data_IF_091300774757
#
_entry.id   IF_091300774757
#
_cell.length_a   1.000
_cell.length_b   1.000
_cell.length_c   1.000
_cell.angle_alpha   90.00
_cell.angle_beta   90.00
_cell.angle_gamma   90.00
#
_symmetry.space_group_name_H-M   'P 1'
#
loop_
_entity.id
_entity.type
_entity.pdbx_description
1 polymer ?
#
# COMPACT_ATOMS: atom_id res chain seq x y z
N UNK A 1 15.20 -9.36 -69.63
CA UNK A 1 15.01 -10.10 -68.06
C UNK A 1 14.35 -9.26 -67.71
N UNK A 2 14.53 -7.86 -67.13
CA UNK A 2 14.22 -6.82 -65.92
C UNK A 2 11.81 -6.73 -66.41
N UNK A 3 11.91 -6.68 -67.48
CA UNK A 3 10.57 -6.52 -67.25
C UNK A 3 9.75 -7.59 -66.75
N UNK A 4 9.86 -8.51 -66.90
CA UNK A 4 9.11 -9.72 -65.93
C UNK A 4 9.55 -9.91 -64.12
N UNK A 5 11.00 -9.36 -63.84
CA UNK A 5 11.27 -9.22 -62.65
C UNK A 5 9.86 -8.01 -61.73
N UNK A 6 10.05 -7.06 -62.50
CA UNK A 6 9.23 -5.40 -62.04
C UNK A 6 7.67 -6.48 -62.04
N UNK A 7 7.15 -6.93 -62.72
CA UNK A 7 5.70 -7.60 -62.50
C UNK A 7 5.48 -8.52 -61.61
N UNK A 8 6.60 -9.27 -61.15
CA UNK A 8 6.53 -10.44 -60.11
C UNK A 8 6.78 -9.21 -58.91
N UNK A 9 7.47 -8.46 -58.72
CA UNK A 9 7.38 -7.51 -57.59
C UNK A 9 6.49 -6.74 -57.26
N UNK A 10 5.59 -5.73 -58.29
CA UNK A 10 4.47 -5.29 -58.67
C UNK A 10 3.39 -6.40 -58.01
N UNK A 11 3.02 -8.06 -58.55
CA UNK A 11 1.93 -8.67 -58.01
C UNK A 11 2.08 -8.64 -56.45
N UNK A 12 3.15 -9.60 -55.87
CA UNK A 12 3.72 -9.49 -54.29
C UNK A 12 3.36 -8.40 -53.76
N UNK A 13 3.70 -7.06 -53.92
CA UNK A 13 2.92 -6.06 -52.97
C UNK A 13 1.75 -5.45 -53.42
N UNK A 14 1.02 -5.54 -54.52
CA UNK A 14 -0.51 -5.84 -54.52
C UNK A 14 -0.95 -7.14 -53.52
N UNK A 15 -0.52 -8.08 -53.76
CA UNK A 15 -0.90 -9.25 -53.19
C UNK A 15 -0.88 -8.89 -51.50
N UNK A 16 0.40 -8.13 -50.82
CA UNK A 16 0.98 -7.95 -49.68
C UNK A 16 -0.19 -6.60 -49.10
N UNK A 17 -0.32 -5.73 -49.79
CA UNK A 17 -1.51 -4.86 -49.57
C UNK A 17 -2.64 -5.32 -49.55
N UNK A 18 -3.48 -6.23 -50.04
CA UNK A 18 -4.51 -6.81 -50.02
C UNK A 18 -5.29 -7.81 -48.68
N UNK A 19 -4.64 -7.98 -48.24
CA UNK A 19 -5.29 -8.62 -47.06
C UNK A 19 -4.93 -7.72 -45.60
N UNK A 20 -4.69 -6.11 -45.81
CA UNK A 20 -4.80 -5.47 -44.51
C UNK A 20 -6.39 -5.31 -43.93
N UNK A 21 -6.83 -5.77 -42.57
CA UNK A 21 -7.92 -5.21 -42.04
C UNK A 21 -8.06 -3.58 -42.06
N UNK A 22 -8.96 -3.56 -42.11
CA UNK A 22 -8.79 -1.84 -42.03
C UNK A 22 -9.90 -1.65 -40.55
N UNK A 23 -9.52 -0.65 -39.56
CA UNK A 23 -10.74 -0.54 -38.50
C UNK A 23 -9.94 0.91 -38.13
N UNK A 24 -11.19 1.21 -37.48
CA UNK A 24 -10.84 2.45 -36.93
C UNK A 24 -10.61 2.35 -35.29
N UNK A 25 -10.19 3.04 -34.57
CA UNK A 25 -9.55 3.30 -33.47
C UNK A 25 -10.08 4.83 -33.24
N UNK A 26 -10.73 5.42 -31.40
CA UNK A 26 -11.02 6.61 -31.31
C UNK A 26 -10.05 6.81 -29.83
N UNK A 27 -9.64 7.74 -30.25
CA UNK A 27 -8.58 7.79 -28.61
C UNK A 27 -8.86 10.08 -28.80
N UNK A 28 -9.78 10.02 -27.49
CA UNK A 28 -10.06 11.14 -27.06
C UNK A 28 -11.29 11.91 -27.97
N UNK A 29 -12.27 11.50 -28.44
CA UNK A 29 -13.23 11.94 -29.20
C UNK A 29 -12.41 11.40 -30.76
N UNK A 30 -11.30 11.10 -31.38
CA UNK A 30 -10.78 11.69 -32.35
C UNK A 30 -10.43 10.05 -33.09
N UNK A 31 -11.11 10.09 -34.11
CA UNK A 31 -11.12 8.76 -35.07
C UNK A 31 -9.96 8.30 -35.65
N UNK A 32 -8.91 7.76 -35.59
CA UNK A 32 -8.12 7.50 -36.84
C UNK A 32 -7.90 5.40 -37.28
N UNK A 33 -7.26 5.72 -38.53
CA UNK A 33 -7.23 4.27 -39.17
C UNK A 33 -6.24 3.45 -38.18
N UNK A 34 -6.24 2.43 -38.33
CA UNK A 34 -5.70 1.17 -38.45
C UNK A 34 -5.53 0.14 -39.53
N UNK A 35 -4.39 -0.18 -39.67
CA UNK A 35 -4.61 -2.05 -40.73
C UNK A 35 -3.91 -2.76 -39.92
N UNK A 36 -4.47 -3.55 -39.78
CA UNK A 36 -4.20 -4.84 -38.56
C UNK A 36 -3.70 -6.07 -40.05
N UNK A 37 -2.80 -7.09 -39.47
CA UNK A 37 -2.28 -7.69 -40.72
C UNK A 37 -3.13 -9.03 -39.80
N UNK A 38 -2.93 -9.33 -38.62
CA UNK A 38 -3.69 -10.37 -38.04
C UNK A 38 -4.60 -9.75 -37.40
N UNK A 39 -5.88 -10.98 -36.85
CA UNK A 39 -7.56 -10.10 -36.05
C UNK A 39 -6.84 -10.86 -34.66
N UNK A 40 -5.57 -10.14 -34.26
CA UNK A 40 -5.42 -10.37 -32.92
C UNK A 40 -5.35 -9.32 -31.80
N UNK A 41 -5.67 -9.19 -30.67
CA UNK A 41 -5.33 -8.53 -29.81
C UNK A 41 -4.34 -7.68 -29.69
N UNK A 42 -2.82 -8.76 -30.09
CA UNK A 42 -1.70 -8.08 -30.37
C UNK A 42 -1.44 -6.83 -31.06
N UNK A 43 -1.91 -7.48 -32.48
CA UNK A 43 -2.22 -6.41 -33.04
C UNK A 43 -2.55 -5.68 -33.57
N UNK A 44 -3.64 -5.59 -32.31
CA UNK A 44 -4.75 -4.23 -32.01
C UNK A 44 -4.23 -3.45 -31.59
N UNK A 45 -3.58 -3.61 -30.20
CA UNK A 45 -2.56 -3.40 -29.30
C UNK A 45 -1.44 -2.57 -30.14
N UNK A 46 -0.64 -3.72 -30.58
CA UNK A 46 0.56 -2.28 -31.25
C UNK A 46 -0.18 -1.58 -32.44
N UNK A 47 -0.93 -1.86 -33.12
CA UNK A 47 -1.82 -0.97 -34.28
C UNK A 47 -2.12 0.58 -33.20
N UNK A 48 -2.41 0.37 -31.95
CA UNK A 48 -3.24 1.28 -31.18
C UNK A 48 -1.96 2.01 -30.78
N UNK A 49 -0.56 1.50 -30.48
CA UNK A 49 0.61 1.85 -29.86
C UNK A 49 0.75 2.86 -31.01
N UNK A 50 1.02 2.74 -32.31
CA UNK A 50 0.96 3.73 -33.29
C UNK A 50 0.82 4.84 -33.42
N UNK A 51 -0.98 4.28 -33.41
CA UNK A 51 -1.55 5.75 -33.58
C UNK A 51 -1.66 6.52 -32.29
N UNK A 52 -0.43 6.56 -30.62
CA UNK A 52 -0.40 7.36 -30.04
C UNK A 52 0.60 8.50 -30.34
N UNK A 53 0.45 9.52 -29.79
CA UNK A 53 1.30 10.30 -30.16
C UNK A 53 2.34 10.72 -29.09
N UNK A 54 3.46 11.02 -28.65
CA UNK A 54 4.01 11.49 -27.09
C UNK A 54 3.72 11.85 -26.66
N UNK A 55 2.65 12.90 -26.88
CA UNK A 55 2.00 13.28 -25.55
C UNK A 55 1.11 12.47 -25.09
N UNK A 56 0.69 11.69 -25.35
CA UNK A 56 -0.24 10.49 -24.88
C UNK A 56 0.44 9.60 -23.74
N UNK A 57 2.10 9.22 -24.76
CA UNK A 57 3.00 8.71 -23.38
C UNK A 57 3.75 9.55 -22.71
N UNK A 58 3.61 10.63 -22.54
CA UNK A 58 3.69 11.73 -21.18
C UNK A 58 2.86 11.44 -20.64
N UNK A 59 1.45 12.15 -21.04
CA UNK A 59 0.20 11.93 -20.29
C UNK A 59 0.03 10.67 -19.43
N UNK A 60 0.55 9.23 -19.91
CA UNK A 60 0.40 8.03 -19.42
C UNK A 60 1.26 8.32 -18.21
N UNK A 61 1.90 8.59 -18.13
CA UNK A 61 3.60 8.55 -17.26
C UNK A 61 3.38 9.32 -16.27
N UNK A 62 2.73 10.33 -16.41
CA UNK A 62 3.05 11.77 -15.65
C UNK A 62 1.69 11.57 -14.83
N UNK A 63 0.30 11.24 -15.36
CA UNK A 63 -0.66 11.04 -14.49
C UNK A 63 -1.16 9.21 -14.40
N UNK A 64 -0.33 8.41 -14.33
CA UNK A 64 -0.02 6.94 -13.95
C UNK A 64 -1.01 6.51 -14.60
N UNK A 65 -1.39 6.87 -16.24
CA UNK A 65 -2.53 5.78 -16.91
C UNK A 65 -2.25 4.64 -17.72
N UNK A 66 -3.12 4.02 -17.55
CA UNK A 66 -2.89 2.51 -18.76
C UNK A 66 -4.66 3.17 -19.78
N UNK A 67 -4.74 2.14 -20.85
CA UNK A 67 -5.94 2.31 -21.21
C UNK A 67 -6.34 0.57 -21.36
N UNK A 68 -7.85 0.69 -21.25
CA UNK A 68 -8.70 -0.73 -21.66
C UNK A 68 -8.98 -0.52 -23.18
N UNK A 69 -9.36 -1.88 -24.38
CA UNK A 69 -9.96 -1.17 -25.45
C UNK A 69 -11.33 -1.50 -25.49
N UNK A 70 -12.09 -0.90 -26.20
CA UNK A 70 -13.50 -1.13 -26.04
C UNK A 70 -14.13 -1.17 -27.64
N UNK A 71 -15.20 -1.79 -27.89
CA UNK A 71 -16.07 -1.86 -29.07
C UNK A 71 -16.77 -0.95 -28.80
N UNK A 72 -17.64 -0.60 -29.69
CA UNK A 72 -18.73 0.93 -30.26
C UNK A 72 -19.72 0.77 -29.10
N UNK A 73 -19.81 -0.50 -28.78
CA UNK A 73 -21.13 -0.79 -27.18
C UNK A 73 -20.31 -0.77 -26.06
N UNK A 74 -19.35 -0.29 -25.90
CA UNK A 74 -18.51 -0.42 -24.69
C UNK A 74 -17.81 -2.27 -24.15
N UNK A 75 -18.26 -2.67 -25.04
CA UNK A 75 -17.64 -4.12 -24.31
C UNK A 75 -16.65 -4.30 -24.45
N UNK A 76 -15.94 -4.82 -23.11
CA UNK A 76 -14.18 -4.85 -23.22
C UNK A 76 -13.78 -6.04 -24.90
N UNK A 77 -12.31 -5.17 -24.72
CA UNK A 77 -11.68 -5.94 -25.86
C UNK A 77 -10.41 -6.55 -25.30
N UNK A 78 -10.62 -7.97 -24.85
CA UNK A 78 -9.53 -8.53 -23.84
C UNK A 78 -9.08 -9.67 -24.76
N UNK A 79 -9.49 -10.38 -25.81
CA UNK A 79 -9.39 -11.88 -26.55
C UNK A 79 -8.85 -11.35 -28.37
N UNK A 80 -8.73 -12.17 -28.48
CA UNK A 80 -8.45 -12.96 -30.31
C UNK A 80 -9.81 -12.73 -30.56
N UNK A 81 -10.56 -13.85 -29.83
CA UNK A 81 -12.54 -13.75 -30.36
C UNK A 81 -12.83 -12.28 -30.63
N UNK A 82 -12.65 -11.70 -29.33
CA UNK A 82 -13.59 -10.62 -29.35
C UNK A 82 -12.86 -9.34 -30.37
N UNK A 83 -11.87 -9.91 -30.56
CA UNK A 83 -11.09 -8.93 -31.86
C UNK A 83 -12.22 -9.05 -33.05
N UNK A 84 -12.39 -10.61 -33.36
CA UNK A 84 -12.96 -11.21 -34.06
C UNK A 84 -14.23 -10.61 -35.05
N UNK A 85 -14.64 -11.20 -33.44
CA UNK A 85 -16.29 -10.30 -33.65
C UNK A 85 -16.20 -9.29 -34.18
N UNK A 86 -15.73 -7.73 -33.14
CA UNK A 86 -15.80 -6.28 -33.94
C UNK A 86 -15.53 -6.16 -35.24
N UNK A 87 -15.14 -7.24 -35.85
CA UNK A 87 -14.83 -7.25 -37.55
C UNK A 87 -15.67 -7.80 -37.74
N UNK A 88 -17.08 -8.54 -37.66
CA UNK A 88 -18.18 -9.16 -38.47
C UNK A 88 -18.90 -7.92 -38.41
N UNK A 89 -19.22 -6.90 -38.07
CA UNK A 89 -19.33 -5.85 -38.16
C UNK A 89 -18.87 -5.22 -39.27
N UNK A 90 -19.94 -4.30 -40.20
CA UNK A 90 -19.46 -3.10 -41.35
C UNK A 90 -18.24 -2.25 -41.33
N UNK A 91 -18.35 -1.91 -40.08
CA UNK A 91 -17.17 -0.80 -39.91
C UNK A 91 -16.51 -1.20 -38.59
N UNK A 92 -15.39 -2.09 -38.27
CA UNK A 92 -14.91 -2.52 -37.39
C UNK A 92 -13.97 -0.81 -36.68
N UNK A 93 -14.81 -0.43 -35.30
CA UNK A 93 -14.30 0.50 -34.94
C UNK A 93 -14.08 0.12 -32.77
N UNK A 94 -12.89 0.51 -32.34
CA UNK A 94 -12.25 0.41 -31.03
C UNK A 94 -12.52 1.98 -30.40
N UNK A 95 -12.76 2.07 -29.13
CA UNK A 95 -12.54 3.07 -28.21
C UNK A 95 -11.14 2.66 -27.43
N UNK A 96 -10.79 3.80 -26.71
CA UNK A 96 -9.85 3.62 -26.05
C UNK A 96 -10.40 4.25 -25.02
N UNK A 97 -10.44 3.30 -23.31
CA UNK A 97 -10.59 3.97 -22.13
C UNK A 97 -9.46 4.37 -21.31
N UNK A 98 -8.97 5.23 -21.28
CA UNK A 98 -7.98 5.69 -20.28
C UNK A 98 -8.58 5.04 -18.60
N UNK A 99 -7.97 4.52 -18.39
CA UNK A 99 -7.96 3.77 -16.60
C UNK A 99 -6.38 4.10 -16.02
N UNK A 100 -6.50 5.31 -14.68
CA UNK A 100 -5.74 5.51 -13.84
C UNK A 100 -5.52 3.76 -13.20
N UNK A 101 -3.74 3.82 -13.02
CA UNK A 101 -3.46 2.72 -12.52
C UNK A 101 -3.23 2.55 -11.13
N UNK A 102 -3.66 4.11 -10.42
CA UNK A 102 -3.90 4.18 -8.91
C UNK A 102 -5.84 3.44 -9.15
N UNK A 103 -6.15 3.29 -9.89
CA UNK A 103 -7.51 3.01 -9.73
C UNK A 103 -7.79 1.61 -10.15
N UNK A 104 -7.28 0.58 -10.76
CA UNK A 104 -7.05 -0.98 -11.38
C UNK A 104 -6.27 -1.41 -10.01
N UNK A 105 -5.01 -1.23 -9.00
CA UNK A 105 -4.94 -1.19 -7.36
C UNK A 105 -5.41 -1.07 -6.41
N UNK A 106 -6.40 -0.15 -6.91
CA UNK A 106 -7.42 0.60 -5.49
C UNK A 106 -8.87 -0.62 -5.35
N UNK A 107 -9.03 -1.09 -6.97
CA UNK A 107 -10.12 -1.81 -6.95
C UNK A 107 -10.10 -3.36 -6.15
N UNK A 108 -9.45 -4.27 -5.43
CA UNK A 108 -9.31 -4.94 -5.40
C UNK A 108 -9.19 -4.74 -3.57
N UNK A 109 -10.58 -4.00 -3.49
CA UNK A 109 -11.48 -3.92 -1.79
C UNK A 109 -10.14 -3.31 -1.02
N UNK A 110 -10.27 -2.30 -1.43
CA UNK A 110 -9.65 -1.24 -0.32
C UNK A 110 -10.76 -0.98 1.16
N UNK A 111 -10.36 -1.95 1.78
CA UNK A 111 -11.52 -1.45 3.30
C UNK A 111 -11.08 -0.32 4.15
N UNK A 112 -11.77 0.36 3.91
CA UNK A 112 -11.41 1.69 4.48
C UNK A 112 -11.83 1.59 6.01
N UNK A 113 -10.58 2.48 6.43
CA UNK A 113 -10.70 2.25 8.28
C UNK A 113 -11.73 3.66 8.80
N UNK A 114 -12.97 3.38 8.91
CA UNK A 114 -14.16 4.47 9.53
C UNK A 114 -13.72 4.67 10.53
N UNK A 115 -13.37 3.92 11.57
CA UNK A 115 -14.00 3.68 13.37
C UNK A 115 -12.38 2.86 13.77
N UNK A 116 -11.64 3.73 13.66
CA UNK A 116 -10.45 3.17 14.38
C UNK A 116 -10.34 3.42 16.04
N UNK A 117 -9.99 2.64 16.68
CA UNK A 117 -9.48 2.87 18.28
C UNK A 117 -7.65 3.02 18.11
N UNK A 118 -7.49 4.63 18.37
CA UNK A 118 -6.31 4.63 18.26
C UNK A 118 -5.56 4.88 19.74
N UNK A 119 -4.08 3.90 20.17
CA UNK A 119 -3.84 3.80 21.74
C UNK A 119 -2.59 4.03 21.64
N UNK A 120 -2.48 4.97 22.81
CA UNK A 120 -1.06 5.84 22.47
C UNK A 120 -0.51 5.48 23.81
N UNK A 121 1.19 5.23 23.99
CA UNK A 121 1.47 5.19 25.17
C UNK A 121 2.73 5.50 25.18
N UNK A 122 3.11 7.09 25.77
CA UNK A 122 4.15 7.79 25.59
C UNK A 122 4.70 7.90 26.84
N UNK A 123 5.59 7.37 26.90
CA UNK A 123 7.07 7.18 28.11
C UNK A 123 7.88 8.55 27.95
N UNK A 124 7.92 9.56 28.56
CA UNK A 124 8.99 10.65 28.37
C UNK A 124 10.00 10.88 29.77
N UNK A 125 9.31 10.92 31.05
CA UNK A 125 9.72 10.86 32.02
C UNK A 125 10.24 10.07 32.97
N UNK A 126 11.13 9.74 33.61
CA UNK A 126 12.32 8.26 33.95
C UNK A 126 13.06 9.20 35.21
N UNK A 127 12.40 8.16 36.27
CA UNK A 127 12.69 8.40 37.87
C UNK A 127 14.61 7.90 37.79
N UNK A 128 14.89 7.51 37.24
CA UNK A 128 16.49 7.08 37.16
C UNK A 128 17.03 8.67 36.85
N UNK A 129 18.03 8.96 37.41
CA UNK A 129 18.76 10.21 37.13
C UNK A 129 19.64 9.80 36.04
N UNK A 130 20.16 9.10 35.70
CA UNK A 130 20.94 8.36 34.64
C UNK A 130 20.58 8.45 33.42
N UNK A 131 19.85 8.50 33.12
CA UNK A 131 18.44 8.88 31.75
C UNK A 131 17.77 10.01 31.64
N UNK A 132 17.99 10.39 30.00
CA UNK A 132 17.62 11.57 29.61
C UNK A 132 16.12 11.83 29.62
N UNK A 133 15.32 12.61 30.23
CA UNK A 133 13.77 13.24 29.42
C UNK A 133 13.66 13.28 28.20
N UNK A 134 12.63 12.33 27.48
CA UNK A 134 12.59 12.38 26.25
C UNK A 134 11.62 13.53 26.18
N UNK A 135 12.25 14.93 26.23
CA UNK A 135 11.07 16.05 25.63
C UNK A 135 10.35 15.95 24.51
N UNK A 136 10.81 15.44 23.33
CA UNK A 136 10.29 15.40 21.81
C UNK A 136 8.96 13.92 21.81
N UNK A 137 8.80 13.26 22.74
CA UNK A 137 7.66 12.08 23.07
C UNK A 137 5.89 13.46 23.27
N UNK A 138 6.55 14.64 24.04
CA UNK A 138 5.15 15.34 24.13
C UNK A 138 4.67 16.08 22.49
N UNK A 139 5.91 16.34 22.21
CA UNK A 139 5.12 16.65 20.41
C UNK A 139 4.63 15.25 19.31
N UNK A 140 5.14 14.24 19.83
CA UNK A 140 4.45 13.32 19.36
C UNK A 140 2.98 13.14 19.49
N UNK A 141 2.93 12.72 20.94
CA UNK A 141 1.18 12.88 21.52
C UNK A 141 0.72 13.98 20.89
N UNK A 142 0.85 15.44 20.29
CA UNK A 142 -0.06 15.75 19.94
C UNK A 142 0.09 15.73 18.45
N UNK A 143 0.92 15.38 17.67
CA UNK A 143 1.52 15.42 17.02
C UNK A 143 0.11 14.06 15.88
N UNK A 144 0.39 13.00 17.04
CA UNK A 144 -0.55 11.69 16.65
C UNK A 144 -1.99 11.85 16.73
N UNK A 145 -2.19 13.27 17.94
CA UNK A 145 -3.30 13.51 18.22
C UNK A 145 -4.16 14.02 17.27
N UNK A 146 -3.55 15.03 16.77
CA UNK A 146 -4.12 16.09 15.49
C UNK A 146 -3.93 14.97 14.43
N UNK A 147 -3.40 14.90 13.73
CA UNK A 147 -3.55 13.37 12.64
C UNK A 147 -4.93 12.29 13.46
N UNK A 148 -4.72 11.60 13.92
CA UNK A 148 -5.53 10.34 14.53
C UNK A 148 -7.13 11.22 14.72
N UNK A 149 -6.53 11.79 15.71
CA UNK A 149 -8.35 12.64 16.45
C UNK A 149 -9.09 13.48 16.01
N UNK A 150 -8.35 14.77 15.05
CA UNK A 150 -8.79 15.76 14.80
C UNK A 150 -8.76 15.88 13.05
N UNK A 151 -7.73 15.11 11.93
CA UNK A 151 -8.00 14.98 10.94
C UNK A 151 -8.47 13.67 10.39
N UNK A 152 -8.42 12.81 11.08
CA UNK A 152 -9.03 11.09 10.88
C UNK A 152 -10.40 10.72 11.74
N UNK A 153 -10.53 11.86 12.44
CA UNK A 153 -11.92 11.48 13.16
C UNK A 153 -11.83 10.22 13.84
N UNK A 154 -10.89 9.47 14.51
CA UNK A 154 -10.51 8.58 15.13
C UNK A 154 -10.54 8.61 16.65
N UNK A 155 -11.36 7.17 17.49
CA UNK A 155 -11.27 7.55 18.65
C UNK A 155 -9.44 7.08 19.24
N UNK A 156 -9.00 8.66 19.70
CA UNK A 156 -7.57 8.42 20.57
C UNK A 156 -7.75 8.47 22.01
N UNK A 157 -7.07 7.76 22.53
CA UNK A 157 -6.84 7.43 23.55
C UNK A 157 -5.68 7.42 24.36
N UNK A 158 -4.56 8.01 25.23
CA UNK A 158 -3.02 8.16 25.64
C UNK A 158 -3.36 7.94 26.96
N UNK A 159 -2.03 7.96 27.96
CA UNK A 159 -1.85 7.66 28.93
C UNK A 159 -1.95 9.44 29.25
N UNK A 160 -2.21 9.75 30.35
CA UNK A 160 -2.78 10.58 31.57
C UNK A 160 -0.70 10.95 31.81
N UNK A 161 -0.01 10.34 32.03
CA UNK A 161 0.92 10.79 32.88
C UNK A 161 2.26 10.67 32.09
N UNK A 162 3.00 11.34 31.44
CA UNK A 162 4.36 11.02 30.78
C UNK A 162 5.33 10.06 31.82
N UNK A 163 5.04 10.15 33.07
CA UNK A 163 5.40 8.82 33.63
C UNK A 163 4.76 7.51 34.12
N UNK A 164 5.56 6.43 33.48
CA UNK A 164 4.60 4.89 34.04
C UNK A 164 5.63 3.97 33.93
N UNK A 165 5.17 3.63 35.27
CA UNK A 165 5.70 2.54 35.30
C UNK A 165 5.59 1.35 35.05
N UNK A 166 6.50 -0.09 34.90
CA UNK A 166 5.55 -1.41 34.66
C UNK A 166 4.19 -1.86 34.51
N UNK A 167 4.06 -1.57 35.99
CA UNK A 167 3.17 -1.47 37.24
C UNK A 167 1.70 -0.95 36.38
N UNK A 168 1.74 0.42 35.75
CA UNK A 168 0.96 1.30 35.64
C UNK A 168 0.84 1.10 34.00
N UNK A 169 1.33 0.76 32.68
CA UNK A 169 1.62 0.06 31.76
C UNK A 169 0.35 -1.12 31.89
N UNK A 170 0.73 -2.03 32.61
CA UNK A 170 -0.40 -3.37 33.03
C UNK A 170 -1.65 -2.79 33.11
N UNK A 171 -1.92 -1.92 33.99
CA UNK A 171 -3.68 -1.32 34.56
C UNK A 171 -3.87 -0.71 33.31
N UNK A 172 -2.99 0.51 32.47
CA UNK A 172 -3.02 0.71 31.51
C UNK A 172 -3.92 0.07 30.12
N UNK A 173 -3.43 -1.02 30.04
CA UNK A 173 -3.75 -2.36 29.36
C UNK A 173 -4.77 -3.13 29.38
N UNK A 174 -4.69 -3.48 30.82
CA UNK A 174 -6.05 -3.95 30.98
C UNK A 174 -7.38 -3.29 31.44
N UNK A 175 -7.23 -1.46 31.56
CA UNK A 175 -8.33 -0.68 31.40
C UNK A 175 -8.75 -0.96 30.29
N UNK A 176 -7.76 -0.44 28.91
CA UNK A 176 -8.18 -0.80 27.22
C UNK A 176 -9.36 -2.18 27.40
N UNK A 177 -8.50 -2.98 27.71
CA UNK A 177 -9.68 -4.15 27.32
C UNK A 177 -10.88 -3.79 27.69
N UNK A 178 -11.04 -3.46 29.32
CA UNK A 178 -12.42 -3.50 29.45
C UNK A 178 -13.69 -2.31 29.04
N UNK A 179 -12.43 -0.81 29.16
CA UNK A 179 -13.24 0.13 29.33
C UNK A 179 -13.80 0.37 27.43
N UNK A 180 -12.97 -0.18 26.38
CA UNK A 180 -13.03 -0.32 25.14
C UNK A 180 -14.26 -1.69 24.53
N UNK A 181 -13.83 -2.66 25.55
CA UNK A 181 -14.69 -3.75 25.30
C UNK A 181 -13.95 -4.83 24.14
N UNK A 182 -12.94 -4.57 24.15
CA UNK A 182 -12.19 -5.04 23.10
C UNK A 182 -12.33 -6.35 22.77
N UNK A 183 -12.80 -7.00 23.42
CA UNK A 183 -12.91 -8.83 23.38
C UNK A 183 -13.80 -8.96 22.88
N UNK A 184 -14.99 -8.08 22.67
CA UNK A 184 -16.30 -8.12 21.51
C UNK A 184 -16.77 -7.27 21.21
N UNK A 185 -15.90 -6.06 20.92
CA UNK A 185 -15.68 -4.94 20.16
C UNK A 185 -16.94 -4.45 20.00
N UNK A 186 -17.60 -4.34 21.26
CA UNK A 186 -19.23 -3.99 20.85
C UNK A 186 -19.34 -2.71 20.78
N UNK A 187 -18.28 -2.01 20.25
CA UNK A 187 -18.01 -0.56 20.14
C UNK A 187 -17.89 -0.20 18.66
N UNK A 188 -17.93 -1.82 18.07
CA UNK A 188 -17.44 -1.61 16.15
C UNK A 188 -16.48 -0.89 15.65
N UNK A 189 -15.35 -1.02 16.20
CA UNK A 189 -14.64 -0.59 15.70
C UNK A 189 -13.67 -1.88 14.83
N UNK A 190 -13.41 -0.65 13.18
CA UNK A 190 -13.60 -1.43 11.93
C UNK A 190 -11.61 -1.20 11.89
N UNK A 191 -11.14 -1.20 13.21
CA UNK A 191 -9.71 -0.75 13.02
C UNK A 191 -8.76 -0.70 14.30
N UNK A 192 -7.63 -1.39 14.95
CA UNK A 192 -7.01 -0.36 16.11
C UNK A 192 -5.84 -0.20 15.63
N UNK A 193 -5.24 0.90 15.73
CA UNK A 193 -3.91 1.49 16.37
C UNK A 193 -3.46 1.72 17.66
N UNK A 194 -2.14 0.91 17.93
CA UNK A 194 -1.60 1.05 18.71
C UNK A 194 0.18 2.09 18.60
N UNK A 195 0.20 3.10 19.41
CA UNK A 195 1.64 3.62 19.27
C UNK A 195 2.11 4.04 20.48
N UNK A 196 3.54 3.43 20.27
CA UNK A 196 4.73 3.21 21.24
C UNK A 196 5.61 4.30 21.45
N UNK A 197 6.03 5.27 22.21
CA UNK A 197 6.53 6.19 22.28
C UNK A 197 7.72 6.37 23.67
N UNK A 198 8.71 6.14 23.39
CA UNK A 198 9.97 6.17 24.33
C UNK A 198 11.39 5.96 24.52
N UNK A 199 11.69 5.33 25.32
CA UNK A 199 12.86 4.73 25.45
C UNK A 199 12.78 3.28 25.21
N UNK A 200 13.82 2.64 24.07
CA UNK A 200 13.85 1.56 23.72
C UNK A 200 15.13 0.58 24.34
N UNK A 201 15.14 -0.74 24.49
CA UNK A 201 16.48 -1.03 24.73
C UNK A 201 16.43 -2.77 23.93
N UNK A 202 17.66 -3.12 23.24
CA UNK A 202 17.66 -4.45 22.81
C UNK A 202 16.77 -5.70 23.14
N UNK A 203 16.41 -5.79 21.82
CA UNK A 203 15.03 -7.22 22.01
C UNK A 203 14.19 -6.34 21.85
N UNK A 204 13.58 -5.20 21.56
CA UNK A 204 12.07 -4.82 21.24
C UNK A 204 12.01 -4.68 22.28
N UNK A 205 12.25 -4.11 23.17
CA UNK A 205 11.51 -3.70 24.57
C UNK A 205 11.33 -2.36 24.93
N UNK A 206 10.00 -2.45 25.43
CA UNK A 206 10.15 -0.64 25.82
C UNK A 206 10.22 -0.42 27.09
N UNK A 207 11.04 0.18 27.34
CA UNK A 207 11.70 0.86 29.20
C UNK A 207 10.40 1.61 29.56
N UNK A 208 10.23 1.28 30.70
CA UNK A 208 9.00 2.13 31.86
C UNK A 208 10.06 3.22 32.69
N UNK A 209 9.20 4.15 32.99
CA UNK A 209 9.93 4.96 33.65
C UNK A 209 10.83 4.65 35.44
N UNK A 210 10.07 3.36 35.78
CA UNK A 210 10.89 2.72 36.65
C UNK A 210 12.08 1.93 36.74
N UNK A 211 12.66 1.83 35.29
CA UNK A 211 13.70 1.36 35.15
C UNK A 211 14.03 0.20 34.56
N UNK A 212 12.20 -0.49 34.37
CA UNK A 212 12.00 -2.04 34.07
C UNK A 212 11.89 -1.80 32.85
N UNK A 213 11.18 -2.89 32.01
CA UNK A 213 11.16 -3.04 30.62
C UNK A 213 9.88 -3.95 30.16
N UNK A 214 9.26 -3.86 29.43
CA UNK A 214 8.04 -4.40 28.59
C UNK A 214 8.44 -4.67 27.22
N UNK A 215 8.14 -6.19 26.92
CA UNK A 215 8.40 -6.47 25.25
C UNK A 215 7.30 -6.35 24.63
N UNK A 216 8.07 -5.33 23.09
CA UNK A 216 6.48 -5.36 22.34
C UNK A 216 6.31 -6.44 22.12
N UNK A 217 6.89 -7.88 21.91
CA UNK A 217 5.99 -8.95 21.13
C UNK A 217 5.37 -9.64 22.06
N UNK A 218 5.26 -8.91 23.34
CA UNK A 218 4.49 -10.05 23.98
C UNK A 218 3.34 -8.42 24.51
N UNK A 219 2.98 -6.82 24.74
CA UNK A 219 2.29 -6.13 24.18
C UNK A 219 1.42 -6.05 23.08
N UNK A 220 2.28 -6.66 21.77
CA UNK A 220 1.26 -7.05 20.90
C UNK A 220 0.51 -8.25 20.27
N UNK A 221 1.19 -9.58 21.07
CA UNK A 221 0.78 -11.25 21.69
C UNK A 221 -0.65 -10.81 22.07
N UNK A 222 -0.73 -9.62 22.94
CA UNK A 222 -1.90 -9.71 23.85
C UNK A 222 -3.26 -9.22 22.51
N UNK A 223 -2.54 -8.40 21.73
CA UNK A 223 -3.95 -8.03 20.30
C UNK A 223 -4.16 -9.42 19.54
N UNK A 224 -3.91 -9.80 20.14
CA UNK A 224 -4.11 -11.37 18.54
C UNK A 224 -4.99 -12.00 18.54
N UNK A 225 -5.39 -12.31 17.37
CA UNK A 225 -6.76 -12.56 16.90
C UNK A 225 -7.68 -13.86 17.80
N UNK A 226 -6.52 -14.98 18.41
CA UNK A 226 -6.78 -15.64 19.45
C UNK A 226 -7.57 -15.47 20.58
N UNK A 227 -6.76 -13.86 20.73
CA UNK A 227 -7.41 -13.24 22.44
C UNK A 227 -8.37 -12.28 21.73
N UNK A 228 -8.62 -11.67 21.05
CA UNK A 228 -9.58 -10.75 20.49
C UNK A 228 -10.48 -11.22 18.88
N UNK A 229 -11.26 -12.12 19.05
CA UNK A 229 -11.54 -13.04 17.85
C UNK A 229 -12.48 -11.81 17.24
N UNK A 230 -13.03 -11.05 17.41
CA UNK A 230 -14.01 -9.93 17.02
C UNK A 230 -12.89 -8.94 16.59
N UNK A 231 -11.79 -8.56 16.64
CA UNK A 231 -10.83 -8.32 15.96
C UNK A 231 -9.98 -9.03 14.25
N UNK A 232 -10.48 -10.15 14.65
CA UNK A 232 -9.80 -11.51 13.19
C UNK A 232 -9.27 -10.60 12.39
N UNK A 233 -10.44 -10.23 11.32
CA UNK A 233 -10.64 -10.12 10.03
C UNK A 233 -10.39 -8.28 10.02
N UNK A 234 -10.14 -7.13 11.25
CA UNK A 234 -9.93 -5.62 11.29
C UNK A 234 -8.26 -5.44 11.38
N UNK A 235 -7.71 -4.90 10.72
CA UNK A 235 -6.44 -4.10 10.50
C UNK A 235 -5.57 -3.54 12.19
N UNK A 236 -4.76 -4.17 12.64
CA UNK A 236 -4.14 -3.96 13.82
C UNK A 236 -2.72 -3.33 13.39
N UNK A 237 -2.76 -1.83 13.94
CA UNK A 237 -1.52 -1.24 13.08
C UNK A 237 -0.74 -0.91 14.29
N UNK A 238 0.45 -1.09 14.52
CA UNK A 238 1.32 -0.89 15.49
C UNK A 238 2.23 0.46 15.02
N UNK A 239 2.51 1.37 15.24
CA UNK A 239 3.72 2.26 15.17
C UNK A 239 4.42 2.44 16.26
N UNK A 240 5.59 2.16 16.06
CA UNK A 240 6.90 1.94 17.30
C UNK A 240 7.76 2.72 17.60
N UNK A 241 7.77 4.34 17.98
CA UNK A 241 9.10 4.66 17.88
C UNK A 241 9.69 5.21 19.23
N UNK A 242 10.67 3.81 19.36
CA UNK A 242 11.66 3.65 20.26
C UNK A 242 13.10 3.00 19.80
N UNK A 243 13.90 3.17 20.25
CA UNK A 243 15.49 3.02 20.48
C UNK A 243 15.46 0.99 20.16
N UNK A 244 16.04 0.42 19.27
CA UNK A 244 16.60 -0.66 19.42
C UNK A 244 18.03 -1.48 19.26
N UNK A 245 18.65 -0.82 19.54
CA UNK A 245 20.34 -1.08 20.18
C UNK A 245 21.12 0.09 20.70
N UNK A 246 22.25 -0.15 20.28
CA UNK A 246 23.43 1.16 20.52
C UNK A 246 24.15 1.83 19.29
N UNK A 247 24.43 0.78 18.51
CA UNK A 247 24.50 1.63 17.14
C UNK A 247 23.96 2.84 16.94
N UNK A 248 25.29 4.03 16.53
CA UNK A 248 24.47 5.04 15.73
C UNK A 248 24.20 4.33 13.99
N UNK A 249 23.42 5.30 13.34
CA UNK A 249 22.83 4.83 11.76
C UNK A 249 24.11 5.01 11.67
N UNK A 250 24.75 3.96 10.35
CA UNK A 250 25.69 4.97 9.63
C UNK A 250 24.75 4.22 8.50
N UNK A 251 24.61 4.96 7.15
CA UNK A 251 23.85 5.09 5.96
C UNK A 251 24.77 4.54 5.31
N UNK A 252 24.86 3.06 4.93
CA UNK A 252 25.38 1.78 4.21
C UNK A 252 23.99 1.66 3.53
N UNK A 253 24.04 1.31 2.00
CA UNK A 253 23.38 0.98 0.80
C UNK A 253 23.31 -0.44 1.00
N UNK A 254 22.61 -1.13 1.18
CA UNK A 254 22.60 -2.82 1.29
C UNK A 254 21.55 -3.23 0.33
N UNK A 255 22.02 -4.07 -1.04
CA UNK A 255 21.73 -5.01 -1.40
C UNK A 255 21.94 -6.25 -1.14
N UNK A 256 20.72 -6.93 -0.63
CA UNK A 256 20.62 -8.78 -0.30
C UNK A 256 19.02 -9.13 -0.56
N UNK A 257 19.64 -10.28 -1.15
CA UNK A 257 18.65 -11.46 -1.83
C UNK A 257 17.75 -11.85 -1.49
N UNK A 258 16.75 -12.04 -2.02
CA UNK A 258 15.68 -13.23 -1.41
C UNK A 258 16.22 -14.76 -1.37
N UNK A 259 15.57 -15.14 -0.08
CA UNK A 259 16.30 -16.72 -0.54
C UNK A 259 14.56 -17.63 -0.91
N UNK A 260 14.76 -18.74 -1.46
CA UNK A 260 14.05 -19.63 -2.14
C UNK A 260 13.99 -21.32 -0.76
N UNK A 261 12.86 -21.70 -0.76
CA UNK A 261 12.20 -22.38 -0.42
C UNK A 261 10.78 -23.03 -0.30
N UNK A 262 10.43 -24.02 -0.86
CA UNK A 262 8.81 -24.77 -1.42
C UNK A 262 8.05 -25.33 0.20
N UNK A 263 6.72 -25.07 -0.59
CA UNK A 263 5.72 -25.71 -0.13
C UNK A 263 5.20 -26.01 1.56
N UNK A 264 4.44 -25.39 2.14
CA UNK A 264 3.46 -24.96 3.29
C UNK A 264 2.34 -25.00 3.21
N UNK A 265 1.11 -25.99 4.05
CA UNK A 265 0.39 -25.57 4.04
C UNK A 265 -0.69 -24.54 4.60
N UNK A 266 -1.44 -23.56 4.20
CA UNK A 266 -2.03 -22.86 4.21
C UNK A 266 -2.79 -22.51 5.46
N UNK A 267 -1.89 -23.00 6.75
CA UNK A 267 -2.52 -22.58 7.54
C UNK A 267 -2.71 -21.30 8.73
N UNK A 268 -3.06 -20.15 8.85
CA UNK A 268 -3.49 -18.98 8.99
C UNK A 268 -2.55 -18.55 10.17
N UNK A 269 -1.51 -17.53 9.95
CA UNK A 269 -0.79 -17.33 11.17
C UNK A 269 -1.03 -16.30 12.45
N UNK A 270 -0.56 -16.48 13.24
CA UNK A 270 -1.41 -15.74 14.32
C UNK A 270 -0.82 -13.85 14.27
N UNK A 271 -0.12 -13.76 13.46
CA UNK A 271 0.24 -12.72 13.13
C UNK A 271 -0.63 -11.79 11.63
N UNK A 272 -1.53 -12.71 11.39
CA UNK A 272 -2.22 -12.30 9.92
C UNK A 272 -3.10 -11.07 10.52
N UNK A 273 -3.26 -9.82 9.48
CA UNK A 273 -3.86 -8.36 9.69
C UNK A 273 -2.99 -7.26 10.72
N UNK A 274 -1.66 -7.80 11.12
CA UNK A 274 -0.70 -6.82 12.17
C UNK A 274 0.40 -6.17 10.72
N UNK A 275 -0.11 -4.85 10.77
CA UNK A 275 1.00 -3.57 9.95
C UNK A 275 1.98 -3.35 10.98
N UNK A 276 3.63 -3.61 11.19
CA UNK A 276 4.21 -2.96 11.76
C UNK A 276 4.94 -1.83 11.62
N UNK A 277 4.86 -0.37 11.89
CA UNK A 277 6.29 0.33 11.29
C UNK A 277 7.06 0.95 12.84
N UNK A 278 8.15 1.02 12.73
CA UNK A 278 9.23 0.88 13.26
C UNK A 278 10.03 2.46 13.04
N UNK A 279 10.31 3.20 13.80
CA UNK A 279 11.07 4.58 13.58
C UNK A 279 12.61 3.69 13.22
N UNK A 280 12.99 2.77 13.93
CA UNK A 280 14.25 2.56 14.05
C UNK A 280 14.35 1.08 13.24
N UNK A 281 15.43 0.90 12.72
CA UNK A 281 16.02 -0.57 12.35
C UNK A 281 16.73 -0.98 13.38
N UNK A 282 16.66 -2.66 13.49
CA UNK A 282 16.80 -3.49 14.52
C UNK A 282 18.29 -3.01 14.86
N UNK A 283 18.55 -3.01 16.21
CA UNK A 283 19.88 -2.88 16.58
C UNK A 283 20.46 -0.82 16.62
N UNK A 284 19.68 -0.20 15.92
CA UNK A 284 20.27 1.14 15.76
C UNK A 284 19.44 2.48 17.13
N UNK A 285 20.03 2.79 17.17
CA UNK A 285 19.79 4.07 17.74
C UNK A 285 19.02 5.30 17.07
N UNK A 286 18.09 6.10 17.69
CA UNK A 286 17.95 7.51 16.75
C UNK A 286 17.84 8.12 18.34
N UNK A 287 18.29 9.39 18.04
CA UNK A 287 18.13 10.87 18.30
C UNK A 287 16.64 11.37 19.11
N UNK A 288 16.68 12.04 20.04
CA UNK A 288 15.27 12.27 20.47
C UNK A 288 14.83 13.10 19.46
N UNK A 289 13.65 12.92 18.38
CA UNK A 289 13.32 13.33 17.15
C UNK A 289 12.35 13.00 16.86
N UNK A 290 10.93 14.33 16.43
CA UNK A 290 9.57 13.44 16.35
C UNK A 290 9.85 13.25 14.72
N UNK A 291 10.70 12.50 14.35
CA UNK A 291 11.21 12.67 12.61
C UNK A 291 9.79 11.67 12.19
N UNK A 292 9.31 10.44 12.76
CA UNK A 292 8.37 9.93 12.11
C UNK A 292 7.14 10.41 12.59
N UNK A 293 6.92 11.08 13.62
CA UNK A 293 5.70 11.25 13.69
C UNK A 293 5.30 13.14 12.67
N UNK A 294 6.39 13.67 13.03
CA UNK A 294 6.57 15.00 11.78
C UNK A 294 6.30 14.33 9.98
N UNK A 295 7.08 13.19 9.63
CA UNK A 295 6.35 12.70 8.12
C UNK A 295 5.18 12.34 7.88
N UNK A 296 4.63 12.17 9.24
CA UNK A 296 3.16 11.66 9.15
C UNK A 296 2.00 12.94 9.23
N UNK A 297 2.45 13.37 9.41
CA UNK A 297 1.31 15.37 9.05
C UNK A 297 0.93 14.89 8.08
N UNK A 298 -0.30 15.83 8.12
CA UNK A 298 -0.94 16.05 6.44
C UNK A 298 -0.23 17.80 6.19
#
# INVERSE_FOLDING_TARGET
>A
QEKKENEVLFFYYYYFVMNLHQAYVIVDETKKVIKMKDLTLEELIQQIYYCLSLQYFRKMKQENLTFEIVDINDNIIDSDEAVKQSFMVKEASFKILWKSLQQSIILEKQKIIKNALVVMIGISEYMNSNKCELSNVKDDVKNFKELFEQELNYKFVCNESPQMTKEDVQIFMDRLFVDFALRKNSKQYDGLIMIICGHGKKGNMLMTSDGKSLSIDEIRASFNCNKMESFKDFPKIFIIDICRGKNPPTAHITTIVRGENEDMQLLGHNDDGFLIIWSTTQGYEIGDFSLLSDCMKS
#
